data_IF_047313524594
#
_entry.id   IF_047313524594
#
_cell.length_a   1.000
_cell.length_b   1.000
_cell.length_c   1.000
_cell.angle_alpha   90.00
_cell.angle_beta   90.00
_cell.angle_gamma   90.00
#
_symmetry.space_group_name_H-M   'P 1'
#
loop_
_entity.id
_entity.type
_entity.pdbx_description
1 polymer ?
#
# COMPACT_ATOMS: atom_id res chain seq x y z
N UNK A 1 -27.89 -10.11 29.26
CA UNK A 1 -28.09 -9.50 28.28
C UNK A 1 -27.04 -9.18 27.49
N UNK A 2 -26.63 -9.69 26.49
CA UNK A 2 -25.66 -9.52 25.23
C UNK A 2 -26.13 -7.65 24.49
N UNK A 3 -25.07 -6.95 24.98
CA UNK A 3 -25.42 -5.40 24.42
C UNK A 3 -25.11 -5.53 23.01
N UNK A 4 -25.70 -5.13 22.13
CA UNK A 4 -25.62 -4.68 20.52
C UNK A 4 -25.29 -3.59 20.16
N UNK A 5 -24.15 -3.76 19.77
CA UNK A 5 -22.94 -2.58 19.54
C UNK A 5 -23.33 -2.56 17.54
N UNK A 6 -23.75 -1.51 17.63
CA UNK A 6 -24.75 -0.70 16.28
C UNK A 6 -22.99 -0.89 15.51
N UNK A 7 -22.96 -0.45 14.27
CA UNK A 7 -22.13 -0.26 13.64
C UNK A 7 -21.34 1.43 13.76
N UNK A 8 -19.87 1.37 14.51
CA UNK A 8 -19.37 2.38 15.31
C UNK A 8 -19.72 3.86 13.98
N UNK A 9 -19.73 4.64 14.44
CA UNK A 9 -19.84 6.09 13.54
C UNK A 9 -18.50 6.32 13.20
N UNK A 10 -18.21 6.87 12.29
CA UNK A 10 -16.76 7.49 11.76
C UNK A 10 -15.91 8.01 12.91
N UNK A 11 -16.86 9.25 13.45
CA UNK A 11 -16.24 9.48 14.70
C UNK A 11 -15.87 8.80 15.83
N UNK A 12 -16.41 7.62 16.37
CA UNK A 12 -16.12 6.53 17.12
C UNK A 12 -14.92 5.45 16.72
N UNK A 13 -14.49 5.45 15.41
CA UNK A 13 -13.65 5.37 14.70
C UNK A 13 -12.38 5.88 14.65
N UNK A 14 -12.50 7.10 14.71
CA UNK A 14 -11.31 7.90 14.49
C UNK A 14 -10.88 8.06 16.07
N UNK A 15 -11.40 8.04 16.88
CA UNK A 15 -11.15 8.49 18.80
C UNK A 15 -10.80 7.28 19.12
N UNK A 16 -11.09 5.56 18.72
CA UNK A 16 -10.51 4.85 18.98
C UNK A 16 -9.06 4.21 18.80
N UNK A 17 -8.95 4.70 17.13
CA UNK A 17 -7.48 4.62 16.84
C UNK A 17 -6.24 5.62 17.34
N UNK A 18 -7.06 6.89 17.85
CA UNK A 18 -5.84 7.64 18.04
C UNK A 18 -5.10 8.75 16.88
N UNK A 19 -5.82 9.13 16.04
CA UNK A 19 -6.04 9.76 15.37
C UNK A 19 -5.90 10.91 15.04
N UNK A 20 -5.47 11.98 16.23
CA UNK A 20 -5.96 13.24 16.28
C UNK A 20 -5.72 14.01 14.84
N UNK A 21 -7.22 14.86 15.14
CA UNK A 21 -7.40 15.61 13.91
C UNK A 21 -6.00 16.54 13.54
N UNK A 22 -5.11 16.07 12.92
CA UNK A 22 -4.38 17.42 12.45
C UNK A 22 -4.05 16.93 10.74
N UNK A 23 -4.56 17.02 9.86
CA UNK A 23 -4.28 17.21 8.56
C UNK A 23 -5.20 16.65 7.94
N UNK A 24 -5.74 17.39 7.22
CA UNK A 24 -7.45 17.50 5.76
C UNK A 24 -6.52 16.67 4.91
N UNK A 25 -5.76 15.82 4.67
CA UNK A 25 -5.53 15.19 3.60
C UNK A 25 -6.77 14.23 3.09
N UNK A 26 -7.19 14.39 2.26
CA UNK A 26 -7.91 13.33 1.68
C UNK A 26 -7.52 11.70 2.45
N UNK A 27 -7.75 11.19 3.01
CA UNK A 27 -6.87 9.62 3.53
C UNK A 27 -7.51 8.86 1.95
N UNK A 28 -8.19 8.96 1.30
CA UNK A 28 -9.11 8.17 0.39
C UNK A 28 -9.41 9.20 -1.00
N UNK A 29 -8.08 8.75 -1.94
CA UNK A 29 -8.48 9.25 -3.45
C UNK A 29 -9.10 8.23 -3.81
N UNK A 30 -9.09 7.07 -3.61
CA UNK A 30 -9.52 5.60 -4.50
C UNK A 30 -9.73 4.37 -3.61
N UNK A 31 -9.68 4.18 -2.15
CA UNK A 31 -10.12 3.17 -1.58
C UNK A 31 -11.37 3.40 -1.50
N UNK A 32 -12.23 1.44 -1.54
CA UNK A 32 -13.36 1.12 -0.95
C UNK A 32 -13.34 1.59 0.48
N UNK A 33 -14.14 2.23 1.35
CA UNK A 33 -13.98 2.02 2.59
C UNK A 33 -15.11 1.33 3.23
N UNK A 34 -15.79 0.67 2.50
CA UNK A 34 -16.75 -0.30 3.05
C UNK A 34 -16.31 -1.84 3.64
N UNK A 35 -15.62 -1.64 3.51
CA UNK A 35 -14.64 -2.85 3.76
C UNK A 35 -14.05 -3.07 5.58
N UNK A 36 -14.04 -1.83 6.10
CA UNK A 36 -13.83 -1.38 7.30
C UNK A 36 -15.07 -1.48 8.45
N UNK A 37 -16.52 -2.05 7.81
CA UNK A 37 -17.41 -2.02 8.72
C UNK A 37 -17.90 -3.54 9.39
N UNK A 38 -16.75 -4.39 9.45
CA UNK A 38 -16.75 -5.64 9.81
C UNK A 38 -15.41 -6.19 11.28
N UNK A 39 -15.44 -6.94 11.53
CA UNK A 39 -14.46 -7.51 12.59
C UNK A 39 -13.10 -6.97 11.85
N UNK A 40 -12.59 -5.57 12.84
CA UNK A 40 -11.25 -5.24 12.11
C UNK A 40 -9.99 -6.23 12.95
N UNK A 41 -10.40 -7.16 13.64
CA UNK A 41 -9.07 -8.48 13.45
C UNK A 41 -9.45 -9.48 12.65
N UNK A 42 -9.97 -9.44 11.79
CA UNK A 42 -10.33 -10.38 10.57
C UNK A 42 -9.87 -10.05 9.31
N UNK A 43 -10.21 -8.41 9.26
CA UNK A 43 -9.26 -7.59 8.24
C UNK A 43 -7.96 -7.14 8.37
N UNK A 44 -7.70 -7.36 9.67
CA UNK A 44 -6.06 -7.19 9.94
C UNK A 44 -5.51 -8.03 9.58
N UNK A 45 -5.68 -9.40 10.11
CA UNK A 45 -5.26 -11.03 9.57
C UNK A 45 -5.57 -11.16 8.24
N UNK A 46 -6.21 -10.69 6.92
CA UNK A 46 -6.65 -11.21 5.86
C UNK A 46 -5.32 -10.15 5.70
N UNK A 47 -4.94 -8.58 5.37
CA UNK A 47 -4.24 -8.20 5.22
C UNK A 47 -2.56 -8.25 5.42
N UNK A 48 -2.45 -9.09 6.32
CA UNK A 48 -1.06 -9.64 7.12
C UNK A 48 -0.68 -10.95 6.25
N UNK A 49 -1.46 -11.56 6.18
CA UNK A 49 -1.59 -12.95 5.33
C UNK A 49 -1.05 -12.52 3.83
N UNK A 50 -1.67 -11.14 3.20
CA UNK A 50 -1.93 -10.79 1.87
C UNK A 50 -0.51 -10.39 1.67
N UNK A 51 0.18 -9.39 2.89
CA UNK A 51 1.38 -9.13 2.92
C UNK A 51 2.31 -10.00 3.14
N UNK A 52 2.59 -11.21 3.89
CA UNK A 52 3.52 -11.84 4.16
C UNK A 52 3.89 -13.50 3.26
N UNK A 53 2.28 -13.59 1.78
CA UNK A 53 2.37 -14.24 0.79
C UNK A 53 3.66 -13.93 0.17
N UNK A 54 4.69 -15.07 -0.07
CA UNK A 54 5.44 -14.50 -1.20
C UNK A 54 5.05 -14.81 -2.57
N UNK A 55 6.10 -13.47 -3.18
CA UNK A 55 5.66 -13.56 -5.05
C UNK A 55 7.26 -13.34 -5.46
N UNK A 56 7.36 -14.07 -6.39
CA UNK A 56 8.94 -13.95 -6.86
C UNK A 56 8.15 -12.93 -8.95
N UNK A 57 9.18 -11.96 -8.65
CA UNK A 57 8.79 -11.12 -10.34
C UNK A 57 10.42 -11.42 -10.84
N UNK A 58 10.10 -11.33 -11.82
CA UNK A 58 11.15 -11.02 -13.07
C UNK A 58 11.40 -9.38 -13.82
N UNK A 59 12.36 -9.29 -13.95
CA UNK A 59 12.12 -7.95 -14.78
C UNK A 59 11.77 -7.65 -15.92
N UNK A 60 10.66 -7.18 -16.28
CA UNK A 60 9.76 -6.96 -17.50
C UNK A 60 8.22 -7.42 -16.99
N UNK A 61 8.12 -8.03 -15.44
CA UNK A 61 6.79 -7.90 -14.84
C UNK A 61 5.58 -6.75 -14.68
N UNK A 62 4.43 -6.84 -15.10
CA UNK A 62 3.67 -5.83 -14.86
C UNK A 62 3.19 -6.18 -13.46
N UNK A 63 3.18 -5.17 -12.28
CA UNK A 63 2.90 -5.58 -11.10
C UNK A 63 1.76 -4.71 -10.52
N UNK A 64 1.59 -4.63 -9.82
CA UNK A 64 0.22 -3.60 -9.51
C UNK A 64 -0.33 -3.85 -7.62
N UNK A 65 -0.68 -2.92 -6.79
CA UNK A 65 -0.53 -3.07 -5.32
C UNK A 65 -1.88 -4.52 -5.10
N UNK A 66 -1.19 -4.60 -4.29
CA UNK A 66 -1.86 -5.78 -3.17
C UNK A 66 -3.03 -5.14 -3.10
N UNK A 67 -4.62 -5.31 -2.92
CA UNK A 67 -5.45 -4.78 -2.61
C UNK A 67 -5.08 -4.15 -0.98
N UNK A 68 -5.06 -3.07 -0.32
CA UNK A 68 -5.11 -2.56 0.92
C UNK A 68 -3.45 -1.82 1.60
N UNK A 69 -3.11 -2.94 0.71
CA UNK A 69 -1.28 -3.34 0.86
C UNK A 69 -0.29 -1.51 0.11
N UNK A 70 -1.17 -0.59 0.06
CA UNK A 70 -0.21 0.36 -0.92
C UNK A 70 -0.34 1.42 0.22
N UNK A 71 1.23 1.61 0.21
CA UNK A 71 2.01 2.68 1.09
C UNK A 71 2.82 3.64 0.85
N UNK A 72 2.90 4.28 -0.80
CA UNK A 72 3.24 5.26 -1.53
C UNK A 72 2.10 5.60 -2.26
N UNK A 73 2.27 6.94 -3.12
CA UNK A 73 1.90 7.74 -3.73
C UNK A 73 2.05 7.19 -4.76
N UNK A 74 2.61 6.82 -5.81
CA UNK A 74 2.69 5.72 -7.21
C UNK A 74 3.42 4.21 -7.24
N UNK A 75 3.12 3.97 -7.53
CA UNK A 75 1.61 3.96 -8.81
C UNK A 75 0.74 3.85 -8.06
N UNK A 76 -0.49 4.49 -8.04
CA UNK A 76 -2.03 4.78 -8.05
C UNK A 76 -2.36 3.55 -7.94
N UNK A 77 -3.25 2.96 -7.18
CA UNK A 77 -4.57 2.11 -7.54
C UNK A 77 -4.51 1.87 -8.94
N UNK A 78 -4.86 0.32 -8.98
CA UNK A 78 -5.15 0.18 -10.89
C UNK A 78 -4.40 0.55 -11.54
N UNK A 79 -3.29 1.50 -11.18
CA UNK A 79 -2.14 1.54 -12.41
C UNK A 79 -0.53 0.53 -12.48
N UNK A 80 -0.40 -0.04 -13.65
CA UNK A 80 0.38 -1.03 -13.31
C UNK A 80 1.76 -0.25 -13.36
N UNK A 81 2.41 -0.82 -12.84
CA UNK A 81 4.34 -0.43 -12.66
C UNK A 81 5.04 -1.71 -13.39
N UNK A 82 6.24 -1.60 -14.04
CA UNK A 82 6.66 -2.68 -14.47
C UNK A 82 7.88 -2.96 -13.72
N UNK A 83 8.41 -4.12 -13.54
CA UNK A 83 9.49 -4.66 -12.29
C UNK A 83 11.07 -4.40 -13.44
N UNK A 84 11.67 -3.59 -12.73
CA UNK A 84 13.25 -2.66 -13.17
C UNK A 84 14.02 -3.95 -12.93
N UNK A 85 14.05 -4.12 -11.59
CA UNK A 85 14.85 -5.21 -10.72
C UNK A 85 14.56 -5.90 -9.66
N UNK A 86 14.89 -6.94 -9.40
CA UNK A 86 14.99 -7.36 -8.11
C UNK A 86 15.85 -7.70 -7.54
N UNK A 87 15.92 -7.01 -6.05
CA UNK A 87 17.65 -6.80 -5.33
C UNK A 87 17.44 -8.13 -4.45
N UNK A 88 18.93 -9.09 -4.67
CA UNK A 88 19.23 -9.76 -3.74
C UNK A 88 19.63 -9.17 -2.16
N UNK A 89 20.15 -8.47 -2.26
CA UNK A 89 19.75 -7.55 -0.57
C UNK A 89 19.17 -6.08 -0.40
N UNK A 90 18.01 -5.96 0.28
CA UNK A 90 17.22 -4.80 0.08
C UNK A 90 18.15 -3.77 0.85
N UNK A 91 17.55 -2.74 -0.63
CA UNK A 91 17.94 -1.31 0.67
C UNK A 91 17.43 -0.79 1.50
N UNK A 92 17.46 -0.39 2.77
CA UNK A 92 16.96 0.21 3.81
C UNK A 92 16.79 1.53 3.37
N UNK A 93 14.87 1.79 3.62
CA UNK A 93 15.04 3.40 3.94
C UNK A 93 15.52 4.35 4.79
N UNK A 94 16.17 5.55 4.24
CA UNK A 94 16.90 6.43 5.03
C UNK A 94 15.87 6.91 6.28
N UNK A 95 14.75 7.27 5.77
CA UNK A 95 13.93 7.70 7.11
C UNK A 95 14.47 7.53 8.34
N UNK A 96 15.00 8.30 9.34
CA UNK A 96 15.65 7.88 10.87
C UNK A 96 14.43 7.86 11.53
N UNK A 97 13.41 8.34 11.77
CA UNK A 97 12.56 8.29 12.68
C UNK A 97 11.32 6.89 13.05
N UNK A 98 11.55 6.15 14.18
CA UNK A 98 11.12 4.96 14.32
C UNK A 98 9.34 5.11 14.32
N UNK A 99 8.72 6.23 14.70
CA UNK A 99 7.84 5.90 14.09
C UNK A 99 6.89 6.57 12.65
N UNK A 100 7.46 6.26 11.76
CA UNK A 100 7.30 6.03 10.44
C UNK A 100 7.13 4.73 9.81
N UNK A 101 5.74 4.88 9.40
CA UNK A 101 5.39 4.03 8.76
C UNK A 101 5.53 3.11 7.65
N UNK A 102 7.02 3.67 7.38
CA UNK A 102 8.25 2.89 6.71
C UNK A 102 9.05 2.90 7.48
N UNK A 103 9.53 2.87 8.44
CA UNK A 103 11.10 2.89 9.10
C UNK A 103 11.45 0.78 8.51
N UNK A 104 12.23 1.24 7.89
CA UNK A 104 12.73 -0.39 8.23
C UNK A 104 12.19 -0.91 7.13
N UNK A 105 11.63 -0.55 6.07
CA UNK A 105 10.91 -1.21 4.86
C UNK A 105 12.17 -2.13 4.00
N UNK A 106 11.89 -3.12 3.91
CA UNK A 106 13.03 -3.87 2.84
C UNK A 106 12.54 -3.79 1.58
N UNK A 107 13.12 -2.52 0.90
CA UNK A 107 12.90 -2.23 -0.43
C UNK A 107 13.89 -3.29 -0.88
N UNK A 108 13.51 -4.01 -1.39
CA UNK A 108 13.85 -5.22 -2.19
C UNK A 108 13.75 -5.72 -3.91
N UNK A 109 12.55 -4.33 -4.35
CA UNK A 109 12.37 -4.50 -5.82
C UNK A 109 12.03 -3.23 -6.55
N UNK A 110 12.98 -2.50 -7.21
CA UNK A 110 12.66 -1.35 -8.27
C UNK A 110 12.00 -1.75 -9.51
N UNK A 111 10.46 -0.59 -9.23
CA UNK A 111 9.69 -0.28 -10.18
C UNK A 111 9.79 0.75 -10.73
N UNK A 112 9.31 0.70 -12.20
CA UNK A 112 9.54 1.74 -13.08
C UNK A 112 7.73 2.25 -13.21
N UNK A 113 7.82 3.37 -13.63
CA UNK A 113 6.43 3.84 -13.67
C UNK A 113 6.42 5.67 -14.88
N UNK A 114 5.28 5.49 -15.27
CA UNK A 114 5.41 6.85 -16.11
C UNK A 114 4.71 7.69 -15.24
N UNK A 115 5.60 9.16 -15.04
CA UNK A 115 5.30 10.21 -14.26
C UNK A 115 4.22 11.07 -14.75
N UNK A 116 3.10 10.56 -13.93
CA UNK A 116 1.66 11.89 -14.36
C UNK A 116 1.52 13.10 -13.84
N UNK A 117 2.92 13.44 -13.08
CA UNK A 117 2.57 14.92 -12.68
C UNK A 117 3.90 15.73 -13.46
N UNK A 118 3.52 17.66 -13.42
CA UNK A 118 4.34 18.23 -13.91
C UNK A 118 5.16 18.05 -13.29
N UNK A 119 6.47 19.06 -13.62
CA UNK A 119 6.97 19.66 -14.94
C UNK A 119 7.20 18.18 -16.04
N UNK A 120 7.63 17.10 -15.53
CA UNK A 120 8.59 15.81 -15.71
C UNK A 120 7.11 14.58 -16.57
N UNK A 121 5.75 14.92 -16.67
CA UNK A 121 5.18 14.20 -16.92
C UNK A 121 5.55 13.55 -18.27
N UNK A 122 5.06 12.32 -18.34
CA UNK A 122 5.47 11.56 -19.21
C UNK A 122 6.67 10.70 -18.92
N UNK A 123 7.45 11.51 -18.12
CA UNK A 123 8.77 10.25 -18.26
C UNK A 123 8.96 9.26 -17.86
N UNK A 124 9.58 8.22 -17.66
CA UNK A 124 9.90 7.17 -17.05
C UNK A 124 10.68 7.06 -16.14
N UNK A 125 10.31 6.95 -14.91
CA UNK A 125 11.00 7.19 -13.11
C UNK A 125 10.96 5.74 -12.33
N UNK A 126 12.21 5.94 -12.02
CA UNK A 126 11.64 4.60 -10.65
C UNK A 126 12.09 4.68 -9.62
N UNK A 127 11.33 3.81 -8.54
CA UNK A 127 11.37 3.68 -7.17
C UNK A 127 11.44 2.79 -6.49
N UNK A 128 12.05 2.61 -5.29
CA UNK A 128 12.35 1.55 -4.18
C UNK A 128 11.10 1.21 -3.33
N UNK A 129 10.72 -0.22 -3.64
CA UNK A 129 9.69 -0.58 -3.23
C UNK A 129 9.70 -2.13 -2.44
N UNK A 130 9.47 -2.75 -1.20
CA UNK A 130 8.62 -3.78 -0.66
C UNK A 130 8.19 -4.55 -1.55
N UNK A 131 8.76 -5.65 -2.22
CA UNK A 131 8.13 -6.42 -3.34
C UNK A 131 6.69 -7.11 -2.41
N UNK A 132 6.60 -7.93 -1.28
CA UNK A 132 5.61 -8.09 -0.93
C UNK A 132 4.21 -7.16 -0.56
N UNK A 133 4.03 -5.98 -1.04
CA UNK A 133 2.75 -5.29 -1.55
C UNK A 133 2.10 -5.23 -2.89
N UNK A 134 3.14 -6.01 -3.69
CA UNK A 134 2.92 -5.98 -5.08
C UNK A 134 2.48 -7.06 -5.25
N UNK A 135 1.20 -7.35 -6.40
CA UNK A 135 1.01 -8.71 -7.52
C UNK A 135 1.10 -8.87 -8.84
N UNK A 136 1.09 -9.51 -9.37
CA UNK A 136 0.97 -9.38 -10.95
C UNK A 136 -0.18 -9.16 -11.47
N UNK A 137 -0.20 -8.30 -12.46
CA UNK A 137 -1.26 -8.16 -13.30
C UNK A 137 -1.79 -9.10 -13.82
N UNK A 138 -3.51 -9.67 -13.46
CA UNK A 138 -4.11 -10.59 -14.35
C UNK A 138 -4.32 -9.76 -15.87
N UNK A 139 -3.75 -9.99 -16.55
CA UNK A 139 -3.97 -9.69 -17.81
C UNK A 139 -5.15 -10.46 -18.21
N UNK A 140 -6.66 -10.07 -18.29
CA UNK A 140 -8.05 -10.53 -18.81
C UNK A 140 -7.72 -11.06 -20.42
N UNK A 141 -7.99 -12.63 -19.86
CA UNK A 141 -7.73 -13.16 -21.64
C UNK A 141 -8.95 -13.42 -22.68
#
# INVERSE_FOLDING_TARGET
>A
MPRNHGPLSSRELHALIGLTDESPTPLFDDEPLEALSGDLGAVLRERYRALIQPQRFAPGDLVTWKPGLKNRRVPRYSRPAVVVAVLDNPVWDSERESGSTYFREPLDCVLGVIWDEDPNRGEFVTFHYDSRRFQLVQEDR
#
